data_IF_852593066282
#
_entry.id   IF_852593066282
#
_cell.length_a   1.000
_cell.length_b   1.000
_cell.length_c   1.000
_cell.angle_alpha   90.00
_cell.angle_beta   90.00
_cell.angle_gamma   90.00
#
_symmetry.space_group_name_H-M   'P 1'
#
loop_
_entity.id
_entity.type
_entity.pdbx_description
1 polymer ?
#
# COMPACT_ATOMS: atom_id res chain seq x y z
N UNK A 1 6.53 12.89 -9.68
CA UNK A 1 5.49 11.67 -11.05
C UNK A 1 4.28 11.09 -11.57
N UNK A 2 3.38 11.24 -10.31
CA UNK A 2 2.11 10.88 -9.86
C UNK A 2 1.20 10.82 -10.59
N UNK A 3 0.88 11.60 -11.72
CA UNK A 3 -0.26 11.95 -12.83
C UNK A 3 0.41 11.44 -14.12
N UNK A 4 1.64 11.84 -14.77
CA UNK A 4 2.40 11.47 -16.03
C UNK A 4 2.34 10.36 -16.58
N UNK A 5 1.81 9.07 -15.91
CA UNK A 5 1.70 8.08 -16.05
C UNK A 5 0.56 6.81 -15.74
N UNK A 6 -0.35 7.62 -15.18
CA UNK A 6 -2.09 7.08 -14.87
C UNK A 6 -2.21 6.62 -16.44
N UNK A 7 -2.06 6.92 -17.52
CA UNK A 7 -2.99 6.15 -18.87
C UNK A 7 -2.23 5.22 -19.01
N UNK A 8 -0.66 4.78 -18.69
CA UNK A 8 0.23 3.53 -18.84
C UNK A 8 -0.45 2.71 -17.91
N UNK A 9 -0.73 3.38 -16.84
CA UNK A 9 -0.94 2.21 -15.57
C UNK A 9 -2.45 1.68 -15.84
N UNK A 10 -3.18 2.63 -15.89
CA UNK A 10 -4.71 1.90 -16.68
C UNK A 10 -4.65 1.16 -17.76
N UNK A 11 -3.66 1.35 -18.44
CA UNK A 11 -3.46 0.31 -20.13
C UNK A 11 -3.13 -0.94 -19.47
N UNK A 12 -1.92 -0.76 -19.07
CA UNK A 12 -1.48 -2.00 -18.11
C UNK A 12 -2.13 -2.86 -17.20
N UNK A 13 -2.42 -2.48 -16.61
CA UNK A 13 -3.60 -2.77 -15.17
C UNK A 13 -4.77 -3.30 -15.76
N UNK A 14 -5.83 -3.12 -16.93
CA UNK A 14 -6.49 -3.70 -18.02
C UNK A 14 -5.95 -4.84 -18.26
N UNK A 15 -4.90 -4.82 -19.11
CA UNK A 15 -4.41 -5.96 -20.05
C UNK A 15 -3.99 -6.77 -19.01
N UNK A 16 -3.49 -6.53 -17.46
CA UNK A 16 -3.22 -7.78 -16.65
C UNK A 16 -4.91 -8.50 -16.38
N UNK A 17 -5.25 -7.20 -15.97
CA UNK A 17 -6.88 -8.47 -15.20
C UNK A 17 -7.43 -8.60 -16.27
N UNK A 18 -7.67 -7.96 -17.77
CA UNK A 18 -8.41 -9.04 -18.62
C UNK A 18 -7.98 -10.80 -19.18
N UNK A 19 -6.45 -10.75 -18.26
CA UNK A 19 -5.97 -12.06 -18.61
C UNK A 19 -5.81 -12.66 -17.54
N UNK A 20 -5.65 -12.36 -15.99
CA UNK A 20 -5.72 -13.39 -15.03
C UNK A 20 -6.79 -13.02 -14.26
N UNK A 21 -7.77 -11.93 -14.44
CA UNK A 21 -8.33 -11.71 -13.37
C UNK A 21 -9.52 -12.60 -12.80
N UNK A 22 -9.64 -13.75 -13.35
CA UNK A 22 -10.70 -14.81 -13.10
C UNK A 22 -9.83 -15.86 -12.54
N UNK A 23 -8.38 -15.36 -12.03
CA UNK A 23 -7.37 -16.50 -11.27
C UNK A 23 -7.55 -15.77 -9.54
N UNK A 24 -7.87 -16.73 -8.16
CA UNK A 24 -7.34 -16.15 -7.11
C UNK A 24 -6.11 -15.55 -6.51
N UNK A 25 -5.50 -15.60 -7.48
CA UNK A 25 -3.50 -15.29 -7.27
C UNK A 25 -3.32 -14.00 -7.34
N UNK A 26 -3.95 -13.12 -7.87
CA UNK A 26 -3.21 -12.14 -8.31
C UNK A 26 -3.90 -10.51 -7.11
N UNK A 27 -2.73 -10.79 -7.09
CA UNK A 27 -2.90 -8.92 -5.95
C UNK A 27 -2.34 -7.90 -6.79
N UNK A 28 -3.06 -6.85 -6.85
CA UNK A 28 -2.52 -5.68 -7.81
C UNK A 28 -2.37 -4.73 -7.06
N UNK A 29 -0.79 -4.01 -6.92
CA UNK A 29 -0.48 -3.20 -6.55
C UNK A 29 0.18 -2.00 -7.43
N UNK A 30 -1.37 -1.04 -6.98
CA UNK A 30 -1.12 0.41 -8.29
C UNK A 30 -0.09 1.22 -8.02
N UNK A 31 0.50 1.22 -6.95
CA UNK A 31 1.73 2.56 -6.96
C UNK A 31 2.22 1.94 -5.52
N UNK A 32 3.79 1.35 -6.00
CA UNK A 32 4.72 1.26 -4.77
C UNK A 32 4.90 2.11 -3.67
N UNK A 33 5.22 2.83 -4.19
CA UNK A 33 5.86 4.30 -2.81
C UNK A 33 5.92 5.81 -4.12
N UNK A 34 4.45 6.36 -3.57
CA UNK A 34 4.47 7.94 -3.35
C UNK A 34 5.38 8.64 -3.06
N UNK A 35 5.52 9.26 -3.41
CA UNK A 35 6.57 10.49 -2.80
C UNK A 35 5.66 11.43 -1.32
N UNK A 36 6.37 12.20 -0.99
CA UNK A 36 5.63 13.19 -0.08
C UNK A 36 4.27 14.16 -0.94
N UNK A 37 3.26 13.44 -1.38
CA UNK A 37 1.94 14.22 -2.34
C UNK A 37 0.98 14.08 -1.67
N UNK A 38 -0.04 14.72 -1.75
CA UNK A 38 -1.40 14.86 -1.24
C UNK A 38 -2.16 12.92 -1.28
N UNK A 39 -2.55 12.62 -0.56
CA UNK A 39 -3.49 11.28 -0.82
C UNK A 39 -4.76 11.41 -0.73
N UNK A 40 -5.74 12.88 -0.34
CA UNK A 40 -6.61 12.68 -0.83
C UNK A 40 -6.66 13.92 -2.54
N UNK A 41 -5.94 14.49 -2.84
CA UNK A 41 -5.99 15.49 -3.83
C UNK A 41 -5.56 14.89 -5.30
N UNK A 42 -4.53 13.69 -4.93
CA UNK A 42 -3.71 13.62 -6.10
C UNK A 42 -3.41 11.91 -6.08
N UNK A 43 -3.96 11.23 -4.83
CA UNK A 43 -3.54 9.68 -5.05
C UNK A 43 -4.78 9.00 -4.80
N UNK A 44 -5.90 9.70 -4.20
CA UNK A 44 -7.27 9.14 -3.94
C UNK A 44 -7.51 8.99 -5.83
N UNK A 45 -7.81 10.14 -6.74
CA UNK A 45 -8.37 10.15 -8.15
C UNK A 45 -7.18 9.32 -8.68
N UNK A 46 -5.90 8.87 -8.72
CA UNK A 46 -5.21 8.13 -9.21
C UNK A 46 -5.58 6.64 -8.97
N UNK A 47 -5.93 6.41 -7.77
CA UNK A 47 -5.87 5.01 -7.77
C UNK A 47 -7.26 5.06 -7.97
N UNK A 48 -8.41 5.66 -7.76
CA UNK A 48 -9.93 5.11 -8.26
C UNK A 48 -9.87 4.83 -10.04
N UNK A 49 -8.94 5.56 -10.63
CA UNK A 49 -8.99 5.52 -12.06
C UNK A 49 -8.47 4.31 -12.48
N UNK A 50 -7.57 3.49 -11.68
CA UNK A 50 -6.25 1.88 -11.89
C UNK A 50 -7.37 0.94 -11.23
N UNK A 51 -8.05 1.29 -10.21
CA UNK A 51 -8.99 0.09 -9.30
C UNK A 51 -10.56 0.36 -10.32
N UNK A 52 -10.95 1.17 -11.35
CA UNK A 52 -11.92 1.53 -11.95
C UNK A 52 -11.44 0.51 -13.66
N UNK A 53 -10.36 0.32 -14.26
CA UNK A 53 -9.88 -0.24 -15.34
C UNK A 53 -9.80 -1.56 -14.77
N UNK A 54 -9.51 -2.11 -13.81
CA UNK A 54 -9.16 -3.77 -12.99
C UNK A 54 -10.20 -3.82 -12.57
N UNK A 55 -11.62 -3.42 -12.34
CA UNK A 55 -12.98 -3.77 -11.53
C UNK A 55 -13.71 -3.81 -13.08
N UNK A 56 -13.53 -3.41 -14.23
CA UNK A 56 -13.45 -3.53 -15.36
C UNK A 56 -13.55 -4.73 -15.84
N UNK A 57 -12.73 -5.73 -15.54
CA UNK A 57 -12.59 -7.42 -15.47
C UNK A 57 -12.19 -8.19 -14.70
N UNK A 58 -12.37 -7.58 -13.49
CA UNK A 58 -11.75 -8.44 -11.93
C UNK A 58 -12.52 -7.90 -10.84
N UNK A 59 -13.75 -8.35 -10.01
CA UNK A 59 -14.60 -8.10 -9.66
C UNK A 59 -14.11 -7.92 -7.93
N UNK A 60 -12.86 -8.88 -7.88
CA UNK A 60 -12.84 -10.06 -6.66
C UNK A 60 -11.57 -9.54 -6.33
N UNK A 61 -10.50 -9.92 -6.69
CA UNK A 61 -9.01 -9.63 -6.39
C UNK A 61 -8.90 -8.51 -5.57
N UNK A 62 -7.64 -8.55 -4.37
CA UNK A 62 -7.29 -7.75 -3.74
C UNK A 62 -6.35 -6.77 -4.45
N UNK A 63 -6.68 -5.30 -4.47
CA UNK A 63 -6.05 -4.39 -4.79
C UNK A 63 -5.58 -3.41 -3.86
N UNK A 64 -4.21 -3.25 -3.90
CA UNK A 64 -3.24 -2.75 -2.56
C UNK A 64 -2.89 -1.29 -2.82
N UNK A 65 -3.07 -0.08 -2.27
CA UNK A 65 -3.16 1.18 -2.85
C UNK A 65 -1.69 2.05 -1.98
N UNK A 66 -0.69 2.22 -2.65
CA UNK A 66 0.37 2.98 -2.33
C UNK A 66 0.24 4.55 -1.44
N UNK A 67 0.44 4.32 -0.49
CA UNK A 67 0.19 5.54 0.56
C UNK A 67 1.06 6.68 0.66
N UNK A 68 1.02 8.05 1.03
CA UNK A 68 1.82 8.98 0.88
C UNK A 68 3.37 8.39 1.72
N UNK A 69 4.47 9.59 1.32
CA UNK A 69 5.95 9.42 2.31
C UNK A 69 6.35 8.02 2.07
N UNK A 70 6.68 7.34 0.98
CA UNK A 70 7.28 5.94 0.21
C UNK A 70 6.08 4.66 1.14
N UNK A 71 4.54 5.06 1.06
CA UNK A 71 3.99 4.21 1.66
C UNK A 71 4.28 4.16 3.06
N UNK A 72 4.06 5.39 3.75
CA UNK A 72 4.56 5.60 5.60
C UNK A 72 3.11 5.61 5.79
N UNK A 73 2.58 6.55 4.74
CA UNK A 73 1.47 7.64 5.99
C UNK A 73 0.03 6.44 5.57
N UNK A 74 -0.13 5.71 6.54
CA UNK A 74 -1.54 4.51 6.09
C UNK A 74 -2.07 5.35 7.41
N UNK A 75 -1.89 6.02 8.34
CA UNK A 75 -3.17 7.15 9.23
C UNK A 75 -3.56 7.83 8.56
N UNK A 76 -3.20 8.53 7.56
CA UNK A 76 -3.57 9.50 6.77
C UNK A 76 -4.49 9.06 5.95
N UNK A 77 -4.44 7.63 5.08
CA UNK A 77 -5.20 7.29 3.95
C UNK A 77 -6.32 6.75 4.94
N UNK A 78 -6.13 6.38 6.27
CA UNK A 78 -7.27 5.51 7.30
C UNK A 78 -8.58 7.12 7.28
N UNK A 79 -8.33 7.92 7.82
CA UNK A 79 -8.76 9.21 7.61
C UNK A 79 -9.83 9.27 6.18
N UNK A 80 -9.54 9.17 5.16
CA UNK A 80 -10.15 9.22 3.95
C UNK A 80 -10.07 8.17 3.12
N UNK A 81 -10.58 6.98 3.88
CA UNK A 81 -10.44 5.71 2.66
C UNK A 81 -11.07 5.62 1.26
N UNK A 82 -10.56 5.13 0.01
CA UNK A 82 -11.60 4.20 -0.82
C UNK A 82 -12.49 3.62 -0.49
N UNK A 83 -13.78 4.10 -0.64
CA UNK A 83 -15.02 3.28 0.05
C UNK A 83 -15.89 2.78 -1.25
N UNK A 84 -15.79 3.33 -2.56
CA UNK A 84 -16.21 3.30 -3.85
C UNK A 84 -16.32 1.45 -4.07
N UNK A 85 -15.40 0.65 -3.43
CA UNK A 85 -14.56 -0.23 -4.24
C UNK A 85 -14.72 -0.93 -2.95
N UNK A 86 -14.78 -2.79 -3.39
CA UNK A 86 -14.46 -3.49 -2.25
C UNK A 86 -13.08 -4.04 -2.53
N UNK A 87 -12.45 -5.07 -1.87
CA UNK A 87 -10.88 -5.63 -1.66
C UNK A 87 -10.54 -4.47 -1.60
N UNK A 88 -9.87 -3.48 -1.17
CA UNK A 88 -8.84 -2.78 -1.31
C UNK A 88 -8.23 -2.32 0.09
N UNK A 89 -7.11 -2.93 0.44
CA UNK A 89 -5.84 -2.63 1.04
C UNK A 89 -5.05 -1.56 0.30
N UNK A 90 -4.44 -1.30 1.81
CA UNK A 90 -3.19 0.10 1.73
C UNK A 90 -1.78 -0.32 1.98
N UNK A 91 -1.03 0.27 1.17
CA UNK A 91 0.44 0.03 1.59
C UNK A 91 1.02 0.13 2.47
N UNK A 92 1.37 -0.36 3.27
CA UNK A 92 2.46 0.04 4.46
C UNK A 92 4.06 -0.12 4.25
N UNK A 93 4.84 0.46 3.85
CA UNK A 93 6.39 0.06 3.91
C UNK A 93 7.25 0.22 5.12
N UNK A 94 8.22 -0.70 5.31
CA UNK A 94 9.32 -0.27 6.95
C UNK A 94 10.75 -0.85 6.53
N UNK A 95 11.60 -0.51 6.85
CA UNK A 95 12.99 -1.04 6.72
C UNK A 95 13.25 -0.55 8.62
N UNK A 96 13.74 -1.47 8.89
CA UNK A 96 13.27 -2.26 10.44
C UNK A 96 14.47 -1.26 11.21
N UNK A 97 15.93 -0.89 10.60
CA UNK A 97 17.06 -0.17 11.27
C UNK A 97 16.64 1.44 11.25
N UNK A 98 15.94 2.03 10.49
CA UNK A 98 15.29 3.18 10.25
C UNK A 98 14.10 3.75 11.10
N UNK A 99 12.61 2.89 10.64
CA UNK A 99 11.65 2.82 10.72
C UNK A 99 11.46 2.13 12.45
N UNK A 100 11.23 3.41 13.11
CA UNK A 100 10.91 2.46 14.84
C UNK A 100 9.55 2.76 15.23
N UNK A 101 9.23 3.25 16.54
CA UNK A 101 8.09 3.22 16.97
C UNK A 101 7.13 3.85 16.43
N UNK A 102 7.12 5.24 16.51
CA UNK A 102 6.65 6.26 15.76
C UNK A 102 5.84 5.65 14.40
N UNK A 103 6.39 5.10 13.38
CA UNK A 103 5.60 4.46 12.42
C UNK A 103 4.57 3.15 13.26
N UNK A 104 4.91 2.46 13.78
CA UNK A 104 4.12 1.29 14.26
C UNK A 104 2.60 2.19 14.83
N UNK A 105 3.16 3.16 15.19
CA UNK A 105 1.60 4.24 15.62
C UNK A 105 1.12 4.59 14.57
N UNK A 106 1.95 5.25 13.47
CA UNK A 106 0.96 5.15 12.05
C UNK A 106 0.00 4.11 12.04
N UNK A 107 0.60 2.78 11.94
CA UNK A 107 -0.21 1.22 11.27
C UNK A 107 -1.46 1.40 12.43
N UNK A 108 -0.93 1.13 13.64
CA UNK A 108 -1.77 1.23 14.81
C UNK A 108 -2.87 2.33 14.31
N UNK A 109 -3.01 3.22 14.61
CA UNK A 109 -4.11 4.05 14.10
C UNK A 109 -4.91 4.14 12.79
N UNK A 110 -4.50 3.37 12.00
CA UNK A 110 -5.11 2.86 10.52
C UNK A 110 -5.63 1.72 10.71
N UNK A 111 -5.36 0.86 12.15
CA UNK A 111 -6.12 -0.53 12.33
C UNK A 111 -6.87 -0.12 12.85
N UNK A 112 -6.98 0.77 14.03
CA UNK A 112 -8.02 1.40 14.78
C UNK A 112 -8.84 2.10 13.96
N UNK A 113 -8.60 2.66 12.94
CA UNK A 113 -9.80 3.31 11.99
C UNK A 113 -10.36 2.50 11.23
N UNK A 114 -10.09 0.93 11.42
CA UNK A 114 -10.34 -0.08 10.36
C UNK A 114 -9.86 -0.44 9.23
N UNK A 115 -8.42 0.16 8.62
CA UNK A 115 -8.52 0.35 7.57
C UNK A 115 -7.52 -0.63 7.17
N UNK A 116 -7.93 -1.80 6.23
CA UNK A 116 -6.93 -3.00 5.82
C UNK A 116 -5.66 -2.51 5.60
N UNK A 117 -4.41 -2.87 5.89
CA UNK A 117 -3.08 -2.28 5.67
C UNK A 117 -2.38 -3.58 5.09
N UNK A 118 -1.74 -3.25 4.18
CA UNK A 118 -0.79 -4.43 4.30
C UNK A 118 0.40 -3.79 3.73
N UNK A 119 1.38 -4.79 4.43
CA UNK A 119 2.83 -4.54 4.03
C UNK A 119 3.45 -5.54 3.01
N UNK A 120 3.62 -4.77 1.57
CA UNK A 120 4.30 -5.43 0.27
C UNK A 120 5.34 -5.39 0.34
N UNK A 121 6.37 -4.00 0.91
CA UNK A 121 8.10 -4.13 0.99
C UNK A 121 8.35 -4.15 2.57
N UNK A 122 9.00 -4.72 2.56
CA UNK A 122 9.46 -4.48 3.84
C UNK A 122 11.36 -4.81 4.16
N UNK A 123 12.07 -4.04 5.08
CA UNK A 123 13.81 -4.23 5.06
C UNK A 123 13.87 -4.56 6.13
N UNK A 124 15.17 -5.31 6.60
CA UNK A 124 15.61 -5.75 8.10
C UNK A 124 16.84 -4.85 8.49
N UNK A 125 17.65 -3.79 7.19
CA UNK A 125 18.45 -2.78 7.21
C UNK A 125 17.69 -1.44 6.94
N UNK A 126 18.89 -0.46 7.10
CA UNK A 126 18.49 1.38 6.47
C UNK A 126 17.68 0.98 5.43
N UNK A 127 16.60 2.42 5.23
CA UNK A 127 15.97 2.25 4.17
C UNK A 127 16.59 3.11 2.86
N UNK A 128 17.90 3.02 3.01
CA UNK A 128 18.89 2.92 1.73
C UNK A 128 19.24 1.67 0.90
N UNK A 129 17.72 0.52 1.96
CA UNK A 129 18.73 -0.99 1.21
C UNK A 129 20.25 -1.59 1.44
N UNK A 130 20.85 -1.02 2.37
CA UNK A 130 22.35 -1.10 2.81
C UNK A 130 21.95 -1.46 4.36
N UNK A 131 23.04 -1.37 4.56
CA UNK A 131 23.97 -1.29 6.22
C UNK A 131 23.76 -2.48 6.90
N UNK A 132 23.58 -2.51 8.12
CA UNK A 132 23.94 -3.62 8.96
C UNK A 132 22.54 -4.12 9.19
N UNK A 133 22.25 -5.77 8.84
CA UNK A 133 20.76 -5.90 9.93
C UNK A 133 20.36 -6.06 11.10
N UNK A 134 19.14 -5.18 11.50
CA UNK A 134 18.86 -4.92 12.79
C UNK A 134 17.84 -5.91 13.54
N UNK A 135 18.30 -7.17 13.58
CA UNK A 135 17.68 -8.29 14.10
C UNK A 135 16.53 -7.85 15.28
N UNK A 136 17.04 -7.25 16.10
CA UNK A 136 15.94 -6.59 16.93
C UNK A 136 14.78 -5.36 17.41
N UNK A 137 15.04 -4.73 16.30
CA UNK A 137 14.32 -3.86 15.53
C UNK A 137 13.30 -4.31 14.48
N UNK A 138 13.67 -5.64 13.66
CA UNK A 138 13.23 -6.46 12.84
C UNK A 138 12.17 -7.70 13.75
N UNK A 139 12.50 -8.17 15.00
CA UNK A 139 12.09 -9.25 16.14
C UNK A 139 10.57 -8.32 16.27
N UNK A 140 10.58 -7.09 16.46
CA UNK A 140 9.77 -6.02 17.30
C UNK A 140 9.08 -5.84 15.88
N UNK A 141 8.75 -5.16 14.60
CA UNK A 141 8.41 -5.32 13.94
C UNK A 141 7.54 -7.04 13.59
N UNK A 142 8.15 -7.23 13.98
CA UNK A 142 7.00 -9.04 13.63
C UNK A 142 5.74 -9.11 14.93
N UNK A 143 6.72 -9.19 15.78
CA UNK A 143 5.82 -8.88 17.46
C UNK A 143 4.41 -8.13 17.07
N UNK A 144 4.98 -6.70 16.60
CA UNK A 144 4.05 -5.93 16.50
C UNK A 144 2.89 -6.05 15.40
N UNK A 145 3.32 -6.64 14.21
CA UNK A 145 2.03 -7.32 12.96
C UNK A 145 1.20 -8.00 13.64
N UNK A 146 2.02 -9.69 13.81
CA UNK A 146 1.62 -10.91 14.05
C UNK A 146 0.53 -9.95 15.58
N UNK A 147 0.43 -9.16 16.50
CA UNK A 147 -0.11 -9.28 17.34
C UNK A 147 -1.64 -8.22 16.96
N UNK A 148 -1.35 -7.70 15.65
CA UNK A 148 -2.75 -7.04 15.33
C UNK A 148 -4.29 -7.91 14.52
N UNK A 149 -4.96 -7.94 15.46
CA UNK A 149 -6.31 -9.04 15.27
C UNK A 149 -7.39 -8.64 14.48
#
# INVERSE_FOLDING_TARGET
VSATYQSQAVAFFTTISSKYGSYPHIIYETYNEPLAISWTDVLVPYHKAVIAAIRANDATNVIVCGTPTWSQDVDVASANPITTYSNIMYTFHFYAATHGATYRTKVQTAYDNGLPVFVTEYGTTESSGDGTVDTSATATWYTFLDGLN
#
